data_IF_874437936299
#
_entry.id   IF_874437936299
#
_cell.length_a   1.000
_cell.length_b   1.000
_cell.length_c   1.000
_cell.angle_alpha   90.00
_cell.angle_beta   90.00
_cell.angle_gamma   90.00
#
_symmetry.space_group_name_H-M   'P 1'
#
loop_
_entity.id
_entity.type
_entity.pdbx_description
1 polymer ?
#
# COMPACT_ATOMS: atom_id res chain seq x y z
N UNK A 1 6.05 -5.55 5.84
CA UNK A 1 5.33 -6.89 6.59
C UNK A 1 4.15 -6.37 7.43
N UNK A 2 3.33 -7.60 7.69
CA UNK A 2 2.23 -7.26 8.84
C UNK A 2 2.41 -7.69 10.07
N UNK A 3 2.18 -6.80 10.66
CA UNK A 3 1.99 -6.38 12.42
C UNK A 3 1.22 -7.41 13.23
N UNK A 4 1.03 -7.89 13.95
CA UNK A 4 -0.43 -8.45 14.84
C UNK A 4 -0.52 -7.07 16.16
N UNK A 5 -1.67 -6.51 15.86
CA UNK A 5 -2.54 -5.53 16.93
C UNK A 5 -3.82 -5.77 17.18
N UNK A 6 -4.81 -5.18 18.17
CA UNK A 6 -5.61 -5.27 17.91
C UNK A 6 -7.08 -3.66 17.37
N UNK A 7 -5.68 -2.69 17.36
CA UNK A 7 -6.42 -1.43 17.09
C UNK A 7 -5.69 -1.15 15.71
N UNK A 8 -5.58 -0.35 15.34
CA UNK A 8 -4.54 0.88 14.17
C UNK A 8 -3.64 1.48 14.50
N UNK A 9 -3.92 2.18 15.95
CA UNK A 9 -3.16 3.39 16.70
C UNK A 9 -2.05 2.09 17.23
N UNK A 10 -2.35 0.94 17.87
CA UNK A 10 -1.57 -0.04 18.30
C UNK A 10 -0.21 -0.72 16.87
N UNK A 11 -1.09 -0.65 15.99
CA UNK A 11 -0.49 -1.28 15.13
C UNK A 11 0.52 -0.36 14.25
N UNK A 12 0.28 1.34 14.07
CA UNK A 12 0.99 2.39 13.54
C UNK A 12 2.58 2.31 14.48
N UNK A 13 2.28 2.11 16.16
CA UNK A 13 3.25 2.39 16.82
C UNK A 13 4.07 1.05 17.08
N UNK A 14 3.63 -0.02 16.66
CA UNK A 14 4.92 -1.10 16.77
C UNK A 14 5.57 -0.90 15.25
N UNK A 15 4.41 -0.84 13.90
CA UNK A 15 5.00 -0.08 12.46
C UNK A 15 6.31 0.74 13.23
N UNK A 16 6.07 1.71 13.45
CA UNK A 16 7.09 2.91 14.24
C UNK A 16 8.29 2.53 14.43
N UNK A 17 7.90 1.61 15.92
CA UNK A 17 8.90 1.29 16.55
C UNK A 17 10.14 0.08 15.33
N UNK A 18 9.50 -0.46 14.68
CA UNK A 18 9.93 -1.37 13.63
C UNK A 18 10.81 -0.81 12.63
N UNK A 19 10.50 0.29 12.04
CA UNK A 19 11.14 1.29 10.97
C UNK A 19 12.26 2.27 11.58
N UNK A 20 12.06 2.43 12.48
CA UNK A 20 13.35 3.18 13.28
C UNK A 20 14.14 2.37 14.02
N UNK A 21 14.13 1.32 14.35
CA UNK A 21 15.12 -0.04 14.50
C UNK A 21 15.68 -0.35 13.60
N UNK A 22 14.86 -0.98 12.26
CA UNK A 22 15.09 -0.87 10.99
C UNK A 22 15.02 -0.31 10.03
N UNK A 23 16.16 1.12 9.77
CA UNK A 23 16.14 1.83 8.44
C UNK A 23 16.07 1.22 7.31
N UNK A 24 16.69 0.27 6.89
CA UNK A 24 17.19 -0.50 6.00
C UNK A 24 16.59 -1.57 5.70
N UNK A 25 15.25 -1.65 6.06
CA UNK A 25 14.08 -2.65 6.31
C UNK A 25 14.36 -4.18 6.71
N UNK A 26 13.60 -4.35 7.34
CA UNK A 26 13.53 -5.90 8.07
C UNK A 26 13.60 -7.38 6.74
N UNK A 27 14.80 -8.26 7.36
CA UNK A 27 15.02 -9.38 6.35
C UNK A 27 13.95 -10.02 6.17
N UNK A 28 13.20 -10.45 5.17
CA UNK A 28 12.38 -11.51 4.86
C UNK A 28 12.12 -12.54 5.88
N UNK A 29 12.88 -13.38 5.99
CA UNK A 29 13.12 -14.40 6.87
C UNK A 29 12.59 -13.97 8.99
N UNK A 30 12.95 -13.16 8.76
CA UNK A 30 12.77 -12.55 10.38
C UNK A 30 11.32 -12.36 10.94
N UNK A 31 11.28 -11.67 9.30
CA UNK A 31 9.55 -10.97 9.33
C UNK A 31 8.54 -12.08 9.52
N UNK A 32 8.89 -13.04 8.37
CA UNK A 32 7.68 -14.02 8.25
C UNK A 32 7.40 -15.03 9.43
N UNK A 33 8.11 -15.35 10.56
CA UNK A 33 7.98 -15.89 11.75
C UNK A 33 7.40 -15.10 12.62
N UNK A 34 7.26 -13.72 12.63
CA UNK A 34 6.21 -12.85 13.20
C UNK A 34 4.99 -12.42 12.86
N UNK A 35 4.69 -12.03 11.24
CA UNK A 35 3.96 -10.80 10.83
C UNK A 35 2.73 -11.61 10.01
N UNK A 36 2.56 -12.80 10.05
CA UNK A 36 2.21 -13.01 8.71
C UNK A 36 2.09 -13.58 7.55
N UNK A 37 1.16 -14.49 7.04
CA UNK A 37 1.43 -14.91 5.61
C UNK A 37 1.57 -13.94 4.52
N UNK A 38 1.29 -13.08 4.70
CA UNK A 38 1.23 -11.61 3.42
C UNK A 38 2.56 -10.45 3.80
N UNK A 39 2.54 -9.96 2.45
CA UNK A 39 3.59 -8.84 2.72
C UNK A 39 2.70 -7.54 1.36
N UNK A 40 2.26 -6.93 1.88
CA UNK A 40 1.89 -5.27 1.27
C UNK A 40 3.60 -4.59 0.68
N UNK A 41 3.31 -4.48 -0.84
CA UNK A 41 4.27 -3.96 -1.49
C UNK A 41 3.55 -2.86 -1.85
N UNK A 42 4.42 -1.63 -2.09
CA UNK A 42 4.29 -0.26 -2.10
C UNK A 42 4.33 -0.17 -3.97
N UNK A 43 3.63 0.71 -4.39
CA UNK A 43 3.99 1.12 -5.74
C UNK A 43 3.85 2.65 -6.50
N UNK A 44 4.78 3.09 -6.98
CA UNK A 44 5.07 4.43 -7.29
C UNK A 44 3.80 5.08 -7.88
N UNK A 45 3.84 6.34 -7.79
CA UNK A 45 2.63 6.79 -8.12
C UNK A 45 2.93 7.35 -9.98
N UNK A 46 1.48 7.21 -10.76
CA UNK A 46 1.71 6.79 -12.01
C UNK A 46 0.54 7.40 -12.67
N UNK A 47 0.70 8.21 -13.16
CA UNK A 47 -1.00 8.99 -14.43
C UNK A 47 -1.23 7.12 -15.26
N UNK A 48 -2.70 7.13 -15.51
CA UNK A 48 -3.05 6.47 -16.36
C UNK A 48 -3.22 6.53 -17.89
N UNK A 49 -2.45 6.14 -18.27
CA UNK A 49 -2.44 6.30 -19.98
C UNK A 49 -4.01 6.07 -20.84
N UNK A 50 -4.76 5.13 -20.16
CA UNK A 50 -6.39 5.14 -20.30
C UNK A 50 -7.09 5.91 -20.34
N UNK A 51 -6.94 7.16 -19.33
CA UNK A 51 -6.75 8.60 -19.04
C UNK A 51 -7.08 9.48 -19.21
N UNK A 52 -6.05 9.34 -20.50
CA UNK A 52 -5.68 10.46 -21.32
C UNK A 52 -4.68 11.67 -20.44
N UNK A 53 -3.83 10.18 -19.57
CA UNK A 53 -3.23 11.36 -18.57
C UNK A 53 -3.72 12.19 -17.52
N UNK A 54 -5.08 12.34 -17.48
CA UNK A 54 -5.69 13.30 -16.55
C UNK A 54 -5.74 12.77 -15.23
N UNK A 55 -5.48 11.69 -15.03
CA UNK A 55 -5.95 11.08 -13.46
C UNK A 55 -4.55 9.95 -12.91
N UNK A 56 -3.98 10.10 -11.98
CA UNK A 56 -2.98 9.18 -11.04
C UNK A 56 -3.53 8.89 -9.93
N UNK A 57 -2.48 8.17 -9.52
CA UNK A 57 -2.71 7.09 -8.18
C UNK A 57 -1.49 6.11 -8.22
N UNK A 58 -1.41 5.44 -6.85
CA UNK A 58 -0.88 4.58 -6.43
C UNK A 58 -1.70 2.95 -6.69
N UNK A 59 -0.84 1.96 -7.20
CA UNK A 59 -1.44 0.40 -6.59
C UNK A 59 -0.74 -0.18 -6.12
N UNK A 60 -0.70 -0.13 -4.87
CA UNK A 60 -0.13 -1.08 -3.80
C UNK A 60 -0.59 -2.37 -3.65
N UNK A 61 0.16 -3.43 -3.71
CA UNK A 61 -0.44 -4.51 -4.10
C UNK A 61 0.01 -5.52 -2.86
N UNK A 62 -0.72 -6.42 -2.01
CA UNK A 62 -0.63 -7.62 -1.10
C UNK A 62 -1.06 -8.80 -1.39
N UNK A 63 0.45 -9.59 -1.15
CA UNK A 63 0.58 -10.94 -1.40
C UNK A 63 0.70 -11.97 -0.60
N UNK A 64 -0.30 -13.03 -0.54
CA UNK A 64 -0.17 -13.94 0.78
C UNK A 64 0.12 -15.06 0.04
N UNK A 65 1.35 -16.29 0.69
CA UNK A 65 1.46 -17.55 0.52
C UNK A 65 0.13 -18.48 0.92
N UNK A 66 -0.29 -17.84 2.50
CA UNK A 66 -1.92 -19.04 2.30
C UNK A 66 -3.28 -18.11 2.17
N UNK A 67 -4.08 -18.50 2.12
CA UNK A 67 -5.63 -18.05 2.21
C UNK A 67 -5.80 -17.42 3.64
N UNK A 68 -6.14 -16.12 3.38
CA UNK A 68 -6.76 -15.19 4.48
C UNK A 68 -8.21 -14.83 4.18
N UNK A 69 -9.02 -14.46 5.32
CA UNK A 69 -10.66 -14.28 5.67
C UNK A 69 -10.83 -12.88 5.05
N UNK A 70 -9.91 -12.05 5.38
CA UNK A 70 -9.97 -10.79 5.07
C UNK A 70 -8.92 -9.67 4.42
N UNK A 71 -9.32 -8.96 3.57
CA UNK A 71 -8.22 -7.83 3.04
C UNK A 71 -9.09 -6.37 3.31
N UNK A 72 -7.89 -5.68 3.70
CA UNK A 72 -9.15 -4.24 3.53
C UNK A 72 -7.65 -3.33 3.33
N UNK A 73 -7.07 -2.52 2.54
CA UNK A 73 -6.33 -1.73 2.19
C UNK A 73 -6.89 0.31 2.07
N UNK A 74 -6.03 0.90 2.24
CA UNK A 74 -6.18 2.26 2.46
C UNK A 74 -5.10 2.88 2.11
N UNK A 75 -4.94 3.88 0.67
CA UNK A 75 -4.01 4.79 0.67
C UNK A 75 -4.13 6.07 0.89
N UNK A 76 -3.09 6.98 0.79
CA UNK A 76 -3.25 8.48 1.01
C UNK A 76 -2.55 9.10 0.06
N UNK A 77 -2.64 9.75 -0.48
CA UNK A 77 -1.30 10.60 -1.55
C UNK A 77 -1.00 11.53 -0.72
N UNK A 78 0.38 11.76 -0.90
CA UNK A 78 1.48 13.00 -0.67
C UNK A 78 1.86 13.86 -1.46
N UNK A 79 2.02 15.00 -1.73
CA UNK A 79 2.61 15.96 -3.23
C UNK A 79 3.42 16.43 -2.47
N UNK A 80 5.40 16.88 -2.94
CA UNK A 80 5.91 17.69 -2.01
C UNK A 80 5.72 19.48 -2.62
N UNK A 81 5.44 20.00 -1.86
CA UNK A 81 5.04 21.52 -1.34
C UNK A 81 6.40 22.38 -0.40
N UNK A 82 7.48 22.70 -1.46
CA UNK A 82 8.75 22.93 -0.79
C UNK A 82 9.28 22.33 0.08
N UNK A 83 9.51 22.26 1.38
CA UNK A 83 10.23 21.21 1.98
C UNK A 83 9.38 20.49 2.72
N UNK A 84 7.92 20.16 2.43
CA UNK A 84 6.99 19.42 3.50
C UNK A 84 6.36 18.37 2.24
N UNK A 85 5.64 17.74 3.00
CA UNK A 85 4.66 16.82 2.08
C UNK A 85 3.50 16.93 2.38
N UNK A 86 2.56 17.17 2.03
CA UNK A 86 1.17 17.70 1.83
C UNK A 86 0.57 16.63 1.53
N UNK A 87 -0.56 16.27 2.42
CA UNK A 87 -1.39 15.13 1.40
C UNK A 87 -2.35 15.79 0.40
N UNK A 88 -2.52 14.98 -0.28
CA UNK A 88 -3.41 15.34 -1.87
C UNK A 88 -4.67 14.35 -1.62
N UNK A 89 -5.86 15.33 -1.51
CA UNK A 89 -6.94 14.35 -1.47
C UNK A 89 -7.31 13.65 -0.51
N UNK A 90 -8.51 12.67 0.21
CA UNK A 90 -8.53 11.94 0.46
C UNK A 90 -7.67 10.17 0.85
N UNK A 91 -7.34 10.11 1.78
CA UNK A 91 -7.47 8.55 2.22
C UNK A 91 -8.70 7.83 1.20
N UNK A 92 -7.95 6.79 0.03
CA UNK A 92 -9.22 5.58 -0.41
C UNK A 92 -9.15 4.33 0.05
N UNK A 93 -10.23 3.94 0.82
CA UNK A 93 -9.59 2.66 1.33
C UNK A 93 -10.17 1.60 -0.49
N UNK A 94 -9.71 0.43 0.08
CA UNK A 94 -10.51 -0.77 -0.62
C UNK A 94 -10.55 -2.32 0.28
N UNK A 95 -11.95 -2.83 0.47
CA UNK A 95 -11.68 -4.33 0.59
C UNK A 95 -12.00 -5.10 -0.41
N UNK A 96 -11.37 -5.96 -0.13
CA UNK A 96 -11.17 -7.59 -0.90
C UNK A 96 -12.42 -8.08 -0.92
N UNK A 97 -12.82 -8.24 -2.24
CA UNK A 97 -14.34 -9.27 -2.45
C UNK A 97 -13.96 -10.77 -1.99
N UNK A 98 -14.83 -11.80 -2.21
CA UNK A 98 -14.51 -12.95 -2.13
C UNK A 98 -13.87 -13.53 -3.06
N UNK A 99 -14.09 -13.18 -4.21
CA UNK A 99 -13.25 -13.24 -5.32
C UNK A 99 -11.67 -13.19 -5.20
N UNK A 100 -11.38 -12.09 -4.87
CA UNK A 100 -10.12 -11.63 -4.79
C UNK A 100 -9.58 -12.41 -3.53
N UNK A 101 -10.02 -12.91 -2.70
CA UNK A 101 -9.50 -13.61 -1.31
C UNK A 101 -9.53 -15.42 -2.09
N UNK A 102 -9.99 -15.88 -3.15
CA UNK A 102 -10.13 -17.25 -3.51
C UNK A 102 -8.74 -17.15 -4.88
N UNK A 103 -8.57 -16.14 -5.21
CA UNK A 103 -7.72 -16.03 -6.42
C UNK A 103 -6.61 -15.73 -6.14
N UNK A 104 -5.69 -16.61 -6.84
CA UNK A 104 -4.47 -16.30 -6.53
C UNK A 104 -4.00 -15.47 -7.98
N UNK A 105 -2.59 -15.31 -7.76
CA UNK A 105 -1.88 -14.69 -8.99
C UNK A 105 -0.31 -14.17 -9.34
N UNK A 106 0.15 -14.21 -10.38
CA UNK A 106 1.60 -13.83 -10.06
C UNK A 106 1.62 -12.48 -9.86
N UNK A 107 2.75 -12.10 -9.32
CA UNK A 107 3.65 -10.99 -8.76
C UNK A 107 5.16 -10.82 -8.94
N UNK A 108 5.66 -10.34 -9.30
CA UNK A 108 7.18 -10.12 -9.81
C UNK A 108 7.78 -11.81 -10.14
N UNK A 109 7.06 -12.43 -11.39
CA UNK A 109 7.55 -13.22 -11.17
C UNK A 109 7.26 -14.84 -10.79
N UNK A 110 6.46 -14.92 -9.48
CA UNK A 110 5.97 -15.78 -8.55
C UNK A 110 4.77 -15.43 -8.34
N UNK A 111 4.55 -17.03 -8.21
CA UNK A 111 2.72 -16.89 -7.60
C UNK A 111 2.45 -17.29 -6.61
N UNK A 112 1.41 -16.31 -6.03
CA UNK A 112 0.95 -16.58 -3.85
C UNK A 112 -0.40 -16.80 -4.58
N UNK A 113 -0.94 -17.43 -3.34
CA UNK A 113 -2.34 -18.16 -2.96
C UNK A 113 -3.20 -16.77 -3.16
N UNK A 114 -2.53 -15.51 -2.71
CA UNK A 114 -3.66 -14.73 -2.81
C UNK A 114 -2.92 -13.13 -3.49
N UNK A 115 -3.65 -12.87 -4.53
CA UNK A 115 -3.32 -11.53 -4.68
C UNK A 115 -3.71 -10.66 -4.37
N UNK A 116 -4.23 -9.20 -4.16
CA UNK A 116 -4.61 -8.19 -3.90
C UNK A 116 -4.23 -7.34 -4.18
N UNK A 117 -4.51 -6.26 -4.96
CA UNK A 117 -4.60 -5.02 -5.90
C UNK A 117 -5.25 -3.88 -5.69
N UNK A 118 -5.03 -2.90 -5.07
CA UNK A 118 -5.33 -1.12 -4.99
C UNK A 118 -5.55 -1.04 -6.08
N UNK A 119 -6.80 -0.94 -6.50
CA UNK A 119 -6.85 -0.26 -8.12
C UNK A 119 -8.25 0.91 -8.52
N UNK A 120 -8.69 1.70 -7.30
CA UNK A 120 -9.54 2.46 -6.85
C UNK A 120 -9.50 3.87 -6.91
N UNK A 121 -7.93 3.89 -6.84
CA UNK A 121 -7.72 5.18 -6.07
C UNK A 121 -7.26 5.90 -7.68
N UNK A 122 -8.09 7.32 -8.12
CA UNK A 122 -8.33 7.94 -8.89
C UNK A 122 -8.15 9.82 -8.45
N UNK A 123 -6.70 9.89 -8.57
CA UNK A 123 -6.77 11.22 -7.73
C UNK A 123 -6.70 12.24 -9.68
N UNK A 124 -7.19 13.61 -9.86
CA UNK A 124 -7.22 14.22 -10.81
C UNK A 124 -6.49 15.09 -10.71
N UNK A 125 -5.64 15.00 -12.14
CA UNK A 125 -4.48 15.87 -12.33
C UNK A 125 -5.10 17.07 -12.66
N UNK A 126 -4.11 18.37 -11.86
CA UNK A 126 -4.58 19.67 -12.40
C UNK A 126 -3.31 20.37 -13.13
N UNK A 127 -3.36 19.93 -14.50
CA UNK A 127 -1.79 20.44 -15.49
C UNK A 127 -1.30 19.35 -15.62
N UNK A 128 -0.72 19.71 -16.43
CA UNK A 128 0.88 18.83 -16.65
C UNK A 128 2.18 19.07 -16.02
N UNK A 129 2.36 19.64 -15.19
CA UNK A 129 3.76 20.07 -14.53
C UNK A 129 4.14 18.85 -13.65
N UNK A 130 5.17 19.08 -13.83
CA UNK A 130 6.14 17.79 -12.94
C UNK A 130 6.02 17.79 -11.19
N UNK A 131 5.16 17.09 -10.38
CA UNK A 131 5.50 17.41 -8.90
C UNK A 131 6.08 16.22 -8.68
N UNK A 132 6.54 15.83 -7.28
CA UNK A 132 7.12 14.79 -6.70
C UNK A 132 5.87 14.31 -5.80
N UNK A 133 5.53 13.06 -5.90
CA UNK A 133 4.59 12.16 -5.29
C UNK A 133 5.30 11.24 -4.95
N UNK A 134 4.31 10.84 -3.69
CA UNK A 134 4.91 9.74 -2.73
C UNK A 134 3.32 9.70 -2.31
N UNK A 135 2.78 8.17 -1.34
CA UNK A 135 1.81 7.72 -1.00
C UNK A 135 1.86 6.71 0.17
N UNK A 136 1.39 6.94 1.56
CA UNK A 136 1.26 5.99 2.51
C UNK A 136 0.26 5.33 2.52
N UNK A 137 0.43 3.84 2.25
CA UNK A 137 -0.65 2.53 2.21
C UNK A 137 -0.34 1.62 3.50
N UNK A 138 -1.68 1.40 3.85
CA UNK A 138 -2.12 0.72 4.88
C UNK A 138 -2.59 -0.43 4.89
N UNK A 139 -2.61 -1.70 5.22
CA UNK A 139 -3.47 -2.54 4.94
C UNK A 139 -3.54 -3.23 6.01
N UNK A 140 -4.70 -4.09 6.21
CA UNK A 140 -4.95 -4.72 6.99
C UNK A 140 -5.45 -6.52 6.97
N UNK A 141 -5.16 -7.40 7.52
CA UNK A 141 -5.52 -8.74 7.01
C UNK A 141 -5.99 -9.30 7.82
N UNK A 142 -7.23 -9.85 7.97
CA UNK A 142 -7.43 -11.06 8.69
C UNK A 142 -7.34 -12.73 8.49
N UNK A 143 -6.84 -13.28 9.65
CA UNK A 143 -5.66 -14.37 9.08
C UNK A 143 -5.58 -15.40 10.45
N UNK A 144 -6.23 -16.61 10.75
CA UNK A 144 -6.82 -17.39 12.07
C UNK A 144 -7.35 -16.69 12.75
N UNK A 145 -8.40 -15.68 12.83
CA UNK A 145 -9.06 -15.06 13.97
C UNK A 145 -8.45 -13.60 14.39
N UNK A 146 -7.18 -14.05 13.58
CA UNK A 146 -6.45 -12.64 14.39
C UNK A 146 -6.72 -11.15 13.28
N UNK A 147 -5.87 -10.30 13.51
CA UNK A 147 -5.88 -8.97 12.93
C UNK A 147 -4.32 -8.42 12.38
N UNK A 148 -3.68 -8.46 11.41
CA UNK A 148 -2.91 -8.11 11.09
C UNK A 148 -2.47 -6.79 10.21
N UNK A 149 -1.29 -6.21 10.65
CA UNK A 149 -1.44 -4.62 9.98
C UNK A 149 -0.39 -4.49 9.30
N UNK A 150 0.21 -3.72 8.23
CA UNK A 150 1.43 -3.44 7.49
C UNK A 150 1.02 -1.78 7.26
N UNK A 151 2.11 -1.03 7.15
CA UNK A 151 2.34 0.52 6.84
C UNK A 151 3.53 0.33 5.49
N UNK A 152 3.57 1.03 4.53
CA UNK A 152 4.61 1.14 3.52
C UNK A 152 4.50 2.43 2.83
N UNK A 153 5.70 3.05 2.42
CA UNK A 153 5.82 4.08 1.54
C UNK A 153 6.12 3.97 0.46
N UNK A 154 4.99 5.01 -0.25
CA UNK A 154 5.63 4.49 -2.05
C UNK A 154 7.03 5.23 -2.39
N UNK A 155 8.00 4.92 -2.74
CA UNK A 155 8.82 5.66 -3.59
C UNK A 155 8.24 7.23 -4.35
N UNK A 156 9.21 7.89 -3.86
CA UNK A 156 9.27 9.58 -4.39
C UNK A 156 9.63 9.25 -6.23
N UNK A 157 8.28 9.61 -6.36
CA UNK A 157 8.58 9.95 -8.15
C UNK A 157 8.17 11.19 -8.34
N UNK A 158 8.78 11.91 -9.86
CA UNK A 158 8.53 13.42 -9.97
C UNK A 158 7.30 12.48 -11.20
N UNK A 159 5.99 12.87 -11.40
CA UNK A 159 5.28 12.37 -12.35
C UNK A 159 4.40 13.60 -12.96
N UNK A 160 4.62 13.82 -14.30
CA UNK A 160 3.41 15.22 -15.08
C UNK A 160 1.70 15.14 -14.47
N UNK A 161 1.64 15.65 -13.17
CA UNK A 161 0.52 15.53 -12.45
C UNK A 161 0.06 16.49 -11.52
N UNK A 162 -0.27 18.08 -11.48
CA UNK A 162 -0.81 18.71 -10.75
C UNK A 162 -1.25 18.67 -9.92
N UNK A 163 -1.21 19.09 -8.57
CA UNK A 163 -1.51 19.25 -7.14
C UNK A 163 -3.44 19.78 -7.45
N UNK A 164 -4.82 19.46 -6.97
CA UNK A 164 -5.57 20.21 -7.05
C UNK A 164 -5.71 21.61 -5.44
#
# INVERSE_FOLDING_TARGET
PYVEADTEEEAMRKLDAIEKEHPQGISAQAAYKRYGPCTLHPAGFHTRKSAGYKYGGVKPVTVCTKKVTGIKMASQLRVKNGLMWVKAGIEIPQTANDKDLRTGGKYKKKYYTVKFTQTNMKYKCKGTKKHKWSASSIGRLRYQGRTLWARVTSPILSVPCGPH
#
